data_IF_625770314350
#
_entry.id   IF_625770314350
#
_cell.length_a   1.000
_cell.length_b   1.000
_cell.length_c   1.000
_cell.angle_alpha   90.00
_cell.angle_beta   90.00
_cell.angle_gamma   90.00
#
_symmetry.space_group_name_H-M   'P 1'
#
loop_
_entity.id
_entity.type
_entity.pdbx_description
1 polymer ?
#
# COMPACT_ATOMS: atom_id res chain seq x y z
N UNK A 1 8.85 17.40 -0.87
CA UNK A 1 7.76 17.46 -0.78
C UNK A 1 7.03 18.41 -0.47
N UNK A 2 5.96 18.50 -0.75
CA UNK A 2 4.58 19.64 0.16
C UNK A 2 3.69 19.13 0.59
N UNK A 3 3.17 18.76 1.63
CA UNK A 3 1.61 18.16 1.81
C UNK A 3 0.41 19.20 1.47
N UNK A 4 -0.36 18.40 0.48
CA UNK A 4 -1.50 19.04 0.00
C UNK A 4 -3.02 18.34 0.10
N UNK A 5 -3.01 17.43 0.57
CA UNK A 5 -3.94 16.50 1.67
C UNK A 5 -3.80 15.68 2.41
N UNK A 6 -4.66 15.20 2.99
CA UNK A 6 -5.12 14.36 3.45
C UNK A 6 -6.03 12.64 3.45
N UNK A 7 -5.21 11.75 3.58
CA UNK A 7 -6.88 10.64 3.64
C UNK A 7 -7.13 10.59 4.94
N UNK A 8 -8.88 10.66 5.05
CA UNK A 8 -9.07 11.06 6.57
C UNK A 8 -10.03 9.51 6.69
N UNK A 9 -10.04 8.49 5.55
CA UNK A 9 -10.12 7.65 6.16
C UNK A 9 -9.75 6.42 6.45
N UNK A 10 -8.10 6.74 6.43
CA UNK A 10 -6.74 6.28 6.94
C UNK A 10 -6.75 6.25 8.43
N UNK A 11 -6.60 4.90 9.31
CA UNK A 11 -6.30 5.03 10.46
C UNK A 11 -5.05 5.22 11.15
N UNK A 12 -4.08 5.05 10.26
CA UNK A 12 -2.86 6.29 10.53
C UNK A 12 -2.63 7.18 9.59
N UNK A 13 -1.78 8.34 9.88
CA UNK A 13 -1.58 9.08 9.08
C UNK A 13 -1.10 9.05 7.67
N UNK A 14 -1.83 9.22 6.73
CA UNK A 14 -1.62 9.21 5.08
C UNK A 14 -1.39 10.67 3.95
N UNK A 15 -0.64 11.40 3.97
CA UNK A 15 -0.92 12.01 3.40
C UNK A 15 -0.48 12.53 1.71
N UNK A 16 -1.57 12.94 1.17
CA UNK A 16 -1.29 13.04 -0.44
C UNK A 16 -0.32 14.57 0.12
N UNK A 17 1.05 14.22 -0.90
CA UNK A 17 1.81 15.00 -0.93
C UNK A 17 2.36 15.65 -2.62
N UNK A 18 2.58 16.36 -2.80
CA UNK A 18 3.59 16.80 -4.15
C UNK A 18 4.94 17.06 -4.56
N UNK A 19 6.03 16.59 -5.30
CA UNK A 19 6.83 17.44 -5.74
C UNK A 19 6.94 18.38 -6.35
N UNK A 20 7.74 18.97 -6.40
CA UNK A 20 8.21 20.83 -7.29
C UNK A 20 7.99 20.36 -8.75
N UNK A 21 8.11 19.56 -9.60
CA UNK A 21 8.17 18.55 -10.36
C UNK A 21 6.16 18.65 -10.52
N UNK A 22 5.54 18.40 -10.07
CA UNK A 22 3.92 18.02 -9.90
C UNK A 22 3.81 16.90 -9.80
N UNK A 23 4.65 15.98 -9.57
CA UNK A 23 4.63 14.10 -9.17
C UNK A 23 4.03 14.63 -7.52
N UNK A 24 2.54 13.66 -7.86
CA UNK A 24 2.04 13.43 -6.64
C UNK A 24 2.49 12.29 -5.52
N UNK A 25 2.72 11.96 -4.48
CA UNK A 25 3.00 10.86 -3.91
C UNK A 25 1.58 10.54 -2.32
N UNK A 26 2.15 9.51 -1.60
CA UNK A 26 1.40 9.40 -0.75
C UNK A 26 2.73 9.01 0.23
N UNK A 27 2.71 9.76 1.25
CA UNK A 27 3.79 9.93 2.69
C UNK A 27 2.73 9.46 3.78
N UNK A 28 3.34 8.34 4.30
CA UNK A 28 2.96 7.59 5.81
C UNK A 28 4.44 8.01 6.69
N UNK A 29 4.25 9.11 7.36
CA UNK A 29 5.00 9.18 8.69
C UNK A 29 5.15 8.11 9.39
N UNK A 30 6.46 7.66 9.71
CA UNK A 30 6.64 6.42 11.27
C UNK A 30 6.06 7.33 12.40
N UNK A 31 6.48 8.96 12.41
CA UNK A 31 5.53 9.72 13.73
C UNK A 31 3.77 9.65 13.86
N UNK A 32 3.19 9.60 12.68
CA UNK A 32 1.87 9.14 12.45
C UNK A 32 1.10 7.98 12.56
N UNK A 33 2.10 7.21 12.92
CA UNK A 33 1.33 5.49 13.09
C UNK A 33 1.13 5.42 14.72
N UNK A 34 -0.10 4.87 14.46
CA UNK A 34 -0.80 3.64 15.38
C UNK A 34 -0.63 2.88 15.24
N UNK A 35 0.31 1.95 15.81
CA UNK A 35 0.24 0.48 15.52
C UNK A 35 -0.25 -0.31 16.27
N UNK A 36 -0.94 -1.25 15.69
CA UNK A 36 -1.86 -2.22 16.71
C UNK A 36 -0.90 -3.00 17.48
N UNK A 37 -1.09 -3.06 18.75
CA UNK A 37 -0.39 -3.99 19.91
C UNK A 37 0.20 -5.32 19.67
N UNK A 38 -0.49 -5.81 18.37
CA UNK A 38 -0.28 -7.55 17.74
C UNK A 38 0.40 -7.14 16.67
N UNK A 39 1.45 -6.06 16.18
CA UNK A 39 2.17 -5.52 15.25
C UNK A 39 4.09 -4.96 16.31
N UNK A 40 3.68 -5.52 17.23
CA UNK A 40 5.24 -4.57 18.35
C UNK A 40 6.13 -4.15 17.78
N UNK A 41 6.64 -4.82 16.83
CA UNK A 41 8.19 -4.80 16.07
C UNK A 41 8.02 -3.96 14.88
N UNK A 42 9.14 -3.21 14.86
CA UNK A 42 9.55 -2.49 13.92
C UNK A 42 8.36 -1.17 13.69
N UNK A 43 8.17 -0.36 12.32
CA UNK A 43 6.88 0.33 12.20
C UNK A 43 6.18 -0.08 10.63
N UNK A 44 5.23 0.15 10.46
CA UNK A 44 4.13 -0.02 9.53
C UNK A 44 4.94 0.77 8.42
N UNK A 45 5.78 1.60 8.16
CA UNK A 45 5.99 2.68 6.87
C UNK A 45 7.26 1.66 6.61
N UNK A 46 7.72 0.68 7.34
CA UNK A 46 9.12 -0.21 7.29
C UNK A 46 8.36 -0.93 6.15
N UNK A 47 7.33 -1.56 6.62
CA UNK A 47 6.44 -3.16 6.33
C UNK A 47 5.73 -2.54 4.66
N UNK A 48 5.79 -1.22 4.56
CA UNK A 48 4.77 -0.97 3.83
C UNK A 48 6.38 -0.82 1.99
N UNK A 49 7.51 -0.01 2.88
CA UNK A 49 8.62 -0.42 1.50
C UNK A 49 9.22 -1.72 1.82
N UNK A 50 9.23 -2.65 2.43
CA UNK A 50 9.41 -4.17 2.43
C UNK A 50 8.94 -4.82 1.37
N UNK A 51 7.42 -4.29 1.52
CA UNK A 51 6.57 -5.13 0.63
C UNK A 51 6.63 -4.54 -0.75
N UNK A 52 7.44 -3.46 -1.24
CA UNK A 52 7.16 -3.21 -2.54
C UNK A 52 8.90 -3.68 -3.24
N UNK A 53 10.11 -4.16 -1.99
CA UNK A 53 10.73 -4.62 -2.51
C UNK A 53 10.61 -6.18 -2.79
N UNK A 54 10.02 -6.99 -2.17
CA UNK A 54 9.23 -8.24 -2.37
C UNK A 54 8.90 -8.54 -3.42
N UNK A 55 7.83 -7.76 -3.15
CA UNK A 55 7.76 -7.71 -4.89
C UNK A 55 7.84 -7.14 -6.45
N UNK A 56 8.72 -6.31 -6.03
CA UNK A 56 9.77 -6.23 -7.32
C UNK A 56 10.90 -7.60 -7.09
N UNK A 57 11.39 -7.95 -6.38
CA UNK A 57 12.27 -9.28 -6.46
C UNK A 57 11.59 -10.05 -6.64
N UNK A 58 10.45 -10.30 -6.29
CA UNK A 58 9.89 -11.27 -6.44
C UNK A 58 9.07 -11.37 -8.44
N UNK A 59 8.98 -10.41 -8.69
CA UNK A 59 8.50 -10.19 -10.07
C UNK A 59 7.50 -9.94 -10.47
N UNK A 60 6.48 -9.96 -8.95
CA UNK A 60 4.98 -9.60 -9.08
C UNK A 60 4.55 -8.51 -9.53
N UNK A 61 5.16 -7.56 -9.23
CA UNK A 61 5.17 -6.25 -9.25
C UNK A 61 3.59 -5.39 -9.55
N UNK A 62 3.20 -5.74 -8.06
CA UNK A 62 1.81 -5.35 -7.79
C UNK A 62 1.64 -4.01 -6.47
N UNK A 63 2.85 -3.75 -5.74
CA UNK A 63 3.03 -2.56 -5.61
C UNK A 63 3.62 -1.38 -5.85
N UNK A 64 2.88 -0.28 -5.25
CA UNK A 64 3.50 1.00 -6.40
C UNK A 64 4.55 1.43 -5.46
N UNK A 65 5.52 2.12 -6.37
CA UNK A 65 6.73 2.72 -5.95
C UNK A 65 6.88 3.10 -4.77
N UNK A 66 7.14 1.97 -3.90
CA UNK A 66 7.70 2.67 -1.99
C UNK A 66 9.12 2.99 -1.68
N UNK A 67 9.11 4.07 -1.12
CA UNK A 67 10.77 3.92 -0.69
C UNK A 67 11.08 5.01 1.14
N UNK A 68 11.63 4.47 1.64
CA UNK A 68 12.02 5.26 2.68
C UNK A 68 12.34 6.49 2.59
N UNK A 69 12.08 7.65 3.16
CA UNK A 69 12.44 9.02 2.68
C UNK A 69 11.90 10.39 3.82
N UNK A 70 12.80 10.70 4.22
CA UNK A 70 12.69 12.26 5.21
C UNK A 70 11.73 13.06 4.63
N UNK A 71 10.26 13.35 5.48
CA UNK A 71 9.52 13.86 5.35
C UNK A 71 9.31 15.30 5.90
N UNK A 72 7.76 16.24 5.71
CA UNK A 72 8.17 17.44 7.28
C UNK A 72 7.71 16.92 8.01
N UNK A 73 7.51 15.46 8.55
CA UNK A 73 7.09 15.03 9.53
C UNK A 73 8.32 13.91 10.13
N UNK A 74 9.10 13.92 9.62
CA UNK A 74 10.38 12.62 9.73
C UNK A 74 10.55 11.49 8.58
N UNK A 75 10.94 10.24 9.28
CA UNK A 75 11.01 9.73 8.49
C UNK A 75 9.80 8.79 7.95
N UNK A 76 9.44 8.96 6.88
CA UNK A 76 8.40 7.44 6.73
C UNK A 76 8.17 7.04 5.03
N UNK A 77 7.24 6.16 4.71
CA UNK A 77 7.21 5.01 3.39
C UNK A 77 6.88 7.03 2.56
N UNK A 78 7.60 6.72 1.53
CA UNK A 78 6.89 7.85 0.09
C UNK A 78 6.55 6.48 -1.06
N UNK A 79 5.02 6.53 -0.73
CA UNK A 79 4.57 5.45 -2.35
C UNK A 79 3.87 6.72 -3.32
N UNK A 80 4.56 5.98 -4.55
CA UNK A 80 3.98 6.87 -5.98
C UNK A 80 2.28 6.55 -5.64
N UNK A 81 2.06 7.86 -6.12
CA UNK A 81 0.30 8.15 -6.62
C UNK A 81 -0.11 7.35 -7.59
N UNK A 82 -0.55 6.31 -7.61
CA UNK A 82 -1.29 6.01 -8.62
C UNK A 82 -2.52 6.72 -9.01
N UNK A 83 -3.14 6.82 -10.36
CA UNK A 83 -4.32 7.47 -10.63
C UNK A 83 -5.00 6.56 -10.80
N UNK A 84 -6.07 6.34 -10.64
CA UNK A 84 -7.46 4.98 -10.64
C UNK A 84 -8.23 5.79 -11.94
N UNK A 85 -8.90 4.85 -12.12
CA UNK A 85 -9.96 4.45 -13.05
C UNK A 85 -11.10 4.54 -12.76
N UNK A 86 -11.93 5.74 -12.32
CA UNK A 86 -13.16 6.12 -11.40
C UNK A 86 -14.45 4.74 -12.11
N UNK A 87 -14.30 4.78 -13.63
CA UNK A 87 -15.74 3.59 -14.64
C UNK A 87 -15.42 2.81 -13.74
N UNK A 88 -14.14 2.23 -13.39
CA UNK A 88 -14.13 0.48 -12.83
C UNK A 88 -15.09 0.40 -11.47
N UNK A 89 -16.15 -0.68 -11.61
CA UNK A 89 -16.50 -1.20 -10.43
C UNK A 89 -15.25 -1.79 -9.84
N UNK A 90 -14.59 -1.68 -8.66
CA UNK A 90 -13.87 -2.62 -7.94
C UNK A 90 -14.74 -3.58 -7.82
N UNK A 91 -15.26 -3.79 -6.79
CA UNK A 91 -15.95 -4.70 -6.22
C UNK A 91 -15.95 -5.73 -7.17
N UNK A 92 -16.67 -5.50 -8.16
CA UNK A 92 -17.18 -7.06 -9.12
C UNK A 92 -15.65 -7.76 -9.71
N UNK A 93 -14.73 -6.55 -9.66
CA UNK A 93 -13.11 -6.67 -10.38
C UNK A 93 -12.58 -7.68 -9.58
N UNK A 94 -12.90 -7.15 -8.13
CA UNK A 94 -11.79 -8.14 -7.37
C UNK A 94 -12.69 -9.97 -7.29
N UNK A 95 -13.56 -9.62 -7.64
CA UNK A 95 -14.63 -10.79 -7.27
C UNK A 95 -15.03 -11.55 -8.94
N UNK A 96 -13.70 -10.99 -9.88
CA UNK A 96 -13.70 -11.92 -10.87
C UNK A 96 -12.68 -12.77 -10.63
N UNK A 97 -12.05 -13.68 -11.68
CA UNK A 97 -11.32 -15.15 -11.91
C UNK A 97 -10.10 -14.52 -12.40
N UNK A 98 -9.21 -12.96 -12.43
CA UNK A 98 -8.36 -12.54 -13.18
C UNK A 98 -6.54 -12.92 -12.38
N UNK A 99 -6.01 -13.59 -13.51
CA UNK A 99 -4.99 -14.23 -13.21
C UNK A 99 -4.10 -13.20 -12.15
N UNK A 100 -4.30 -11.75 -12.13
CA UNK A 100 -3.42 -10.86 -11.59
C UNK A 100 -4.12 -10.47 -9.88
N UNK A 101 -5.46 -11.29 -9.28
CA UNK A 101 -5.82 -11.06 -8.51
C UNK A 101 -5.58 -12.50 -7.69
N UNK A 102 -4.77 -13.56 -8.05
CA UNK A 102 -4.36 -14.61 -8.03
C UNK A 102 -3.19 -14.56 -7.58
N UNK A 103 -2.72 -13.73 -8.28
CA UNK A 103 -1.10 -13.22 -7.93
C UNK A 103 -0.73 -12.43 -6.85
N UNK A 104 -2.02 -11.71 -6.50
CA UNK A 104 -1.91 -10.88 -5.20
C UNK A 104 -2.71 -11.80 -4.22
N UNK A 105 -3.39 -12.38 -4.02
CA UNK A 105 -3.48 -13.38 -3.08
C UNK A 105 -2.43 -14.04 -2.48
N UNK A 106 -1.71 -15.09 -3.66
CA UNK A 106 -0.50 -15.28 -3.28
C UNK A 106 1.09 -14.38 -2.68
N UNK A 107 0.86 -13.15 -3.49
CA UNK A 107 1.95 -12.25 -2.52
C UNK A 107 0.72 -11.84 -1.68
N UNK A 108 0.07 -11.73 -0.64
CA UNK A 108 -0.23 -11.51 0.45
C UNK A 108 -0.25 -12.70 1.01
N UNK A 109 -0.21 -13.51 0.75
CA UNK A 109 -0.30 -15.11 1.48
C UNK A 109 1.80 -15.14 1.58
N UNK A 110 2.24 -14.59 1.19
CA UNK A 110 4.10 -14.63 0.91
C UNK A 110 4.06 -14.01 2.27
N UNK A 111 3.81 -12.20 1.86
CA UNK A 111 4.14 -11.54 2.85
C UNK A 111 2.94 -11.26 4.33
N UNK A 112 2.12 -12.69 4.48
CA UNK A 112 1.49 -12.51 5.41
C UNK A 112 0.45 -11.11 6.17
N UNK A 113 0.15 -10.58 4.48
CA UNK A 113 -0.83 -9.47 4.73
C UNK A 113 -1.87 -9.47 5.52
N UNK A 114 -2.41 -8.68 6.74
CA UNK A 114 -3.60 -9.28 7.37
C UNK A 114 -4.54 -8.00 7.40
N UNK A 115 -4.67 -7.65 6.38
CA UNK A 115 -5.40 -6.25 5.76
C UNK A 115 -5.87 -6.21 4.39
N UNK A 116 -5.56 -7.40 3.59
CA UNK A 116 -6.22 -6.71 2.03
C UNK A 116 -7.74 -6.88 2.05
N UNK A 117 -7.93 -5.56 1.71
CA UNK A 117 -9.65 -5.36 1.37
C UNK A 117 -9.95 -4.64 -0.09
N UNK A 118 -11.19 -4.79 -0.66
CA UNK A 118 -11.33 -3.93 -2.11
C UNK A 118 -11.07 -2.94 -2.41
N UNK A 119 -11.30 -1.62 -1.18
CA UNK A 119 -10.11 -0.71 -1.39
C UNK A 119 -9.26 -0.50 -1.40
N UNK A 120 -8.23 -1.31 -0.83
CA UNK A 120 -6.94 -1.49 -1.18
C UNK A 120 -6.17 -1.56 -2.79
N UNK A 121 -6.92 -2.33 -3.63
CA UNK A 121 -7.10 -2.37 -4.74
C UNK A 121 -7.20 -1.14 -5.80
N UNK A 122 -6.23 -0.72 -6.48
CA UNK A 122 -6.14 0.42 -7.46
C UNK A 122 -5.97 -0.04 -8.61
N UNK A 123 -7.05 0.00 -9.67
CA UNK A 123 -7.13 -0.22 -11.06
C UNK A 123 -6.68 0.88 -12.18
N UNK A 124 -5.72 1.31 -12.62
CA UNK A 124 -5.00 1.94 -13.23
C UNK A 124 -6.18 2.44 -14.75
N UNK A 125 -5.88 3.24 -15.34
CA UNK A 125 -6.86 3.49 -16.58
C UNK A 125 -5.79 3.01 -17.89
N UNK A 126 -4.88 2.28 -17.62
CA UNK A 126 -4.16 1.54 -18.82
C UNK A 126 -4.34 -0.51 -18.63
N UNK A 127 -5.05 -0.53 -17.33
CA UNK A 127 -5.12 -1.65 -16.96
C UNK A 127 -4.34 -2.55 -15.67
N UNK A 128 -3.51 -1.06 -15.75
CA UNK A 128 -2.56 -1.91 -14.12
C UNK A 128 -3.18 -2.26 -13.45
N UNK A 129 -2.72 -3.02 -12.11
CA UNK A 129 -3.62 -3.26 -10.89
C UNK A 129 -2.29 -3.53 -9.95
N UNK A 130 -2.25 -2.50 -8.91
CA UNK A 130 -1.39 -2.57 -7.64
C UNK A 130 -2.26 -2.71 -6.59
N UNK A 131 -2.09 -3.22 -5.29
CA UNK A 131 -2.25 -3.33 -4.11
C UNK A 131 -1.70 -2.52 -3.39
N UNK A 132 -2.26 -1.86 -2.07
CA UNK A 132 -1.78 -0.87 -1.26
C UNK A 132 -2.20 -1.43 -0.24
N UNK A 133 -1.89 -0.18 1.10
CA UNK A 133 -1.73 -0.76 2.00
C UNK A 133 -1.13 -1.99 3.37
N UNK A 134 0.05 -2.37 3.11
CA UNK A 134 0.83 -2.92 3.29
C UNK A 134 1.47 -2.90 4.84
N UNK A 135 0.57 -1.66 5.48
CA UNK A 135 1.47 -1.83 6.89
C UNK A 135 1.23 -3.16 7.98
N UNK A 136 0.72 -3.92 7.79
CA UNK A 136 0.19 -4.74 8.81
C UNK A 136 0.53 -6.18 7.93
N UNK A 137 1.30 -6.37 7.24
CA UNK A 137 2.34 -7.40 6.76
C UNK A 137 3.48 -7.80 7.41
N UNK A 138 4.12 -8.88 7.40
CA UNK A 138 5.45 -9.50 7.88
C UNK A 138 5.17 -10.12 9.53
N UNK A 139 3.85 -10.49 10.17
CA UNK A 139 3.65 -11.14 11.18
C UNK A 139 4.43 -12.75 11.45
N UNK A 140 5.11 -12.66 12.34
CA UNK A 140 5.70 -13.99 12.55
C UNK A 140 5.09 -14.96 12.78
N UNK A 141 3.52 -14.58 13.30
CA UNK A 141 2.21 -15.27 13.16
C UNK A 141 1.61 -15.39 11.93
N UNK A 142 0.92 -16.68 11.78
CA UNK A 142 -0.06 -16.62 11.00
C UNK A 142 -1.50 -15.66 10.94
N UNK A 143 -1.26 -14.52 9.82
CA UNK A 143 -2.57 -13.78 10.42
C UNK A 143 -3.34 -13.13 8.98
N UNK A 144 -3.23 -13.60 7.94
CA UNK A 144 -3.44 -13.62 6.97
C UNK A 144 -5.07 -13.54 6.65
N UNK A 145 -5.50 -12.49 6.13
CA UNK A 145 -6.53 -12.06 6.04
C UNK A 145 -6.60 -10.85 4.75
N UNK A 146 -7.04 -11.69 3.40
CA UNK A 146 -7.29 -11.59 2.18
C UNK A 146 -8.76 -11.30 2.04
N UNK A 147 -9.21 -10.56 1.49
CA UNK A 147 -10.71 -10.49 0.85
C UNK A 147 -10.39 -10.09 -0.19
N UNK A 148 -10.39 -11.16 -1.01
CA UNK A 148 -10.44 -10.44 -2.96
C UNK A 148 -11.30 -11.63 -3.12
#
# INVERSE_FOLDING_TARGET
MEVIGRLIDASNASLLCQYPDGKKIIYKPIAGERPLWDFPDGNLASREVVAYYISELGGFHLVPKTVLRDGPFGLGAVQEWIEVDEEVDVVNFVQSDGSILRNMALFDAIINNADRKFGHILVGPDGDVYGCDHGVSFHEEDKLRTVL
#
